data_IF_439545352604
#
_entry.id   IF_439545352604
#
_cell.length_a   1.000
_cell.length_b   1.000
_cell.length_c   1.000
_cell.angle_alpha   90.00
_cell.angle_beta   90.00
_cell.angle_gamma   90.00
#
_symmetry.space_group_name_H-M   'P 1'
#
loop_
_entity.id
_entity.type
_entity.pdbx_description
1 polymer ?
#
# COMPACT_ATOMS: atom_id res chain seq x y z
N UNK A 1 -13.01 14.50 -0.01
CA UNK A 1 -13.34 13.13 0.03
C UNK A 1 -11.83 12.44 0.41
N UNK A 2 -11.91 11.42 1.37
CA UNK A 2 -10.95 11.03 1.80
C UNK A 2 -10.36 9.37 0.98
N UNK A 3 -9.34 9.88 0.21
CA UNK A 3 -8.59 8.71 -0.79
C UNK A 3 -8.30 7.45 -0.01
N UNK A 4 -8.01 7.04 1.71
CA UNK A 4 -7.92 6.02 1.71
C UNK A 4 -9.36 5.35 2.30
N UNK A 5 -10.30 6.04 2.67
CA UNK A 5 -11.41 5.48 3.16
C UNK A 5 -12.49 4.97 1.51
N UNK A 6 -11.82 5.43 0.53
CA UNK A 6 -12.55 5.21 -1.07
C UNK A 6 -11.75 3.66 -1.41
N UNK A 7 -10.30 3.98 -1.10
CA UNK A 7 -9.44 2.59 -1.55
C UNK A 7 -9.70 1.26 -0.76
N UNK A 8 -10.32 1.64 1.00
CA UNK A 8 -10.65 0.77 1.96
C UNK A 8 -12.07 0.00 1.23
N UNK A 9 -13.04 0.92 0.93
CA UNK A 9 -14.48 0.61 0.32
C UNK A 9 -14.39 -0.15 -0.74
N UNK A 10 -13.37 0.34 -2.03
CA UNK A 10 -13.12 -0.62 -2.99
C UNK A 10 -12.78 -1.77 -2.47
N UNK A 11 -11.88 -2.14 -1.77
CA UNK A 11 -11.20 -3.50 -1.38
C UNK A 11 -11.95 -4.30 -0.67
N UNK A 12 -12.97 -3.47 0.59
CA UNK A 12 -14.03 -4.76 0.92
C UNK A 12 -15.17 -4.81 0.21
N UNK A 13 -15.61 -3.98 -1.06
CA UNK A 13 -16.54 -4.82 -2.15
C UNK A 13 -16.10 -5.55 -2.81
N UNK A 14 -14.48 -5.97 -3.45
CA UNK A 14 -13.96 -7.07 -4.05
C UNK A 14 -13.95 -7.91 -3.22
N UNK A 15 -13.45 -7.88 -1.86
CA UNK A 15 -13.25 -9.30 -0.79
C UNK A 15 -14.96 -10.00 -1.18
N UNK A 16 -15.74 -9.04 -0.75
CA UNK A 16 -16.94 -9.52 -0.56
C UNK A 16 -17.31 -10.64 -1.77
N UNK A 17 -17.25 -9.94 -2.42
CA UNK A 17 -17.57 -10.71 -4.18
C UNK A 17 -16.85 -11.87 -4.24
N UNK A 18 -15.42 -11.95 -3.87
CA UNK A 18 -14.41 -12.90 -4.16
C UNK A 18 -14.86 -14.07 -3.05
N UNK A 19 -15.00 -13.92 -1.63
CA UNK A 19 -15.53 -14.68 -0.83
C UNK A 19 -17.05 -15.65 -0.84
N UNK A 20 -17.60 -14.61 -1.31
CA UNK A 20 -18.89 -15.21 -2.14
C UNK A 20 -18.52 -15.99 -2.99
N UNK A 21 -18.33 -15.49 -4.03
CA UNK A 21 -17.17 -16.64 -5.24
C UNK A 21 -16.75 -17.50 -4.73
N UNK A 22 -15.83 -17.87 -3.93
CA UNK A 22 -14.97 -19.19 -3.18
C UNK A 22 -15.99 -20.03 -2.11
N UNK A 23 -16.88 -18.99 -1.71
CA UNK A 23 -18.09 -19.95 -0.80
C UNK A 23 -18.66 -20.97 -1.51
N UNK A 24 -18.99 -20.34 -2.94
CA UNK A 24 -20.32 -21.26 -3.41
C UNK A 24 -19.22 -21.90 -4.46
N UNK A 25 -18.44 -21.70 -4.46
CA UNK A 25 -17.20 -22.78 -5.41
C UNK A 25 -17.88 -22.50 -6.86
N UNK A 26 -18.01 -20.74 -7.02
CA UNK A 26 -17.78 -20.52 -8.42
C UNK A 26 -16.88 -20.06 -8.88
N UNK A 27 -16.62 -19.60 -10.14
CA UNK A 27 -15.61 -19.03 -10.94
C UNK A 27 -15.94 -17.04 -11.27
N UNK A 28 -14.96 -16.53 -11.75
CA UNK A 28 -15.17 -15.03 -12.55
C UNK A 28 -15.95 -15.35 -14.46
N UNK A 29 -16.20 -16.79 -14.03
CA UNK A 29 -17.08 -16.73 -15.22
C UNK A 29 -18.31 -17.08 -15.47
N UNK A 30 -19.31 -17.43 -14.49
CA UNK A 30 -20.21 -18.07 -13.76
C UNK A 30 -21.23 -17.12 -12.97
N UNK A 31 -20.23 -16.79 -12.10
CA UNK A 31 -20.77 -16.15 -10.66
C UNK A 31 -20.98 -14.14 -11.30
N UNK A 32 -22.44 -13.07 -11.04
CA UNK A 32 -22.87 -12.44 -10.88
C UNK A 32 -23.56 -12.21 -9.64
N UNK A 33 -23.30 -10.92 -9.30
CA UNK A 33 -23.56 -10.10 -8.24
C UNK A 33 -24.68 -9.05 -8.37
N UNK A 34 -26.33 -9.23 -7.48
CA UNK A 34 -27.22 -8.14 -7.94
C UNK A 34 -27.33 -7.57 -6.76
N UNK A 35 -26.87 -6.45 -7.29
CA UNK A 35 -26.80 -5.24 -6.06
C UNK A 35 -27.63 -3.85 -6.61
N UNK A 36 -28.88 -4.55 -6.99
CA UNK A 36 -29.98 -3.61 -7.03
C UNK A 36 -31.11 -3.27 -6.14
N UNK A 37 -32.28 -2.73 -6.30
CA UNK A 37 -33.17 -2.43 -4.54
C UNK A 37 -33.99 -3.91 -4.26
N UNK A 38 -33.88 -4.02 -3.58
CA UNK A 38 -34.36 -5.51 -2.66
C UNK A 38 -33.74 -6.81 -3.23
N UNK A 39 -32.40 -6.92 -3.93
CA UNK A 39 -31.63 -8.21 -4.49
C UNK A 39 -30.64 -8.16 -2.88
N UNK A 40 -30.28 -9.68 -2.85
CA UNK A 40 -29.50 -10.41 -1.59
C UNK A 40 -28.50 -9.93 -1.52
N UNK A 41 -27.89 -9.51 -3.13
CA UNK A 41 -25.85 -8.84 -2.62
C UNK A 41 -26.37 -7.64 -1.57
N UNK A 42 -27.14 -6.66 -2.55
CA UNK A 42 -27.56 -5.14 -1.74
C UNK A 42 -28.12 -5.08 -0.31
N UNK A 43 -28.46 -6.10 -0.04
CA UNK A 43 -29.37 -6.01 1.23
C UNK A 43 -27.90 -6.79 2.44
N UNK A 44 -26.80 -7.58 1.86
CA UNK A 44 -26.13 -8.57 2.93
C UNK A 44 -24.79 -7.02 2.74
N UNK A 45 -24.73 -6.35 1.34
CA UNK A 45 -23.47 -5.12 1.47
C UNK A 45 -24.00 -4.24 2.71
N UNK A 46 -25.34 -3.70 2.58
CA UNK A 46 -25.90 -2.98 3.66
C UNK A 46 -25.24 -3.42 4.98
N UNK A 47 -25.67 -4.84 5.13
CA UNK A 47 -25.77 -5.06 6.45
C UNK A 47 -24.33 -5.07 6.76
N UNK A 48 -23.24 -5.24 6.45
CA UNK A 48 -22.07 -5.83 6.59
C UNK A 48 -21.20 -3.96 6.62
N UNK A 49 -21.33 -3.35 5.70
CA UNK A 49 -20.74 -2.05 5.70
C UNK A 49 -21.63 -0.81 6.11
N UNK A 50 -23.14 -0.99 6.37
CA UNK A 50 -23.81 0.11 6.31
C UNK A 50 -23.98 1.49 5.10
N UNK A 51 -23.34 1.13 3.75
CA UNK A 51 -23.33 1.83 2.56
C UNK A 51 -24.74 1.90 2.49
N UNK A 52 -24.82 3.34 2.09
CA UNK A 52 -26.19 3.78 1.56
C UNK A 52 -26.14 3.62 -0.21
N UNK A 53 -26.77 3.35 -0.65
CA UNK A 53 -27.30 2.89 -2.31
C UNK A 53 -26.36 3.90 -3.20
N UNK A 54 -26.18 5.49 -3.45
CA UNK A 54 -25.11 6.16 -3.64
C UNK A 54 -23.59 5.84 -3.39
N UNK A 55 -23.70 5.42 -2.66
CA UNK A 55 -22.39 5.08 -2.12
C UNK A 55 -22.03 4.21 -2.38
N UNK A 56 -22.47 2.70 -2.31
CA UNK A 56 -22.13 1.59 -3.53
C UNK A 56 -22.22 1.93 -4.86
N UNK A 57 -22.98 2.47 -5.84
CA UNK A 57 -23.34 2.61 -6.47
C UNK A 57 -21.69 3.43 -7.38
N UNK A 58 -21.54 4.65 -6.38
CA UNK A 58 -20.43 5.33 -6.47
C UNK A 58 -19.13 3.92 -6.60
N UNK A 59 -18.78 3.23 -5.50
CA UNK A 59 -17.48 1.85 -5.43
C UNK A 59 -17.58 1.13 -6.78
N UNK A 60 -18.96 0.85 -7.22
CA UNK A 60 -19.01 -0.22 -8.10
C UNK A 60 -18.82 0.41 -10.00
N UNK A 61 -19.07 1.90 -9.59
CA UNK A 61 -18.42 3.15 -10.91
C UNK A 61 -17.09 3.50 -10.59
N UNK A 62 -16.58 3.05 -9.85
CA UNK A 62 -15.10 3.41 -9.74
C UNK A 62 -14.04 1.77 -9.76
N UNK A 63 -14.82 0.82 -9.09
CA UNK A 63 -14.42 -0.61 -9.79
C UNK A 63 -14.64 -0.61 -11.39
N UNK A 64 -15.82 -0.25 -11.91
CA UNK A 64 -15.75 -0.27 -13.09
C UNK A 64 -14.66 0.68 -14.30
N UNK A 65 -14.61 1.31 -13.53
CA UNK A 65 -13.46 2.44 -14.68
C UNK A 65 -12.32 2.21 -14.22
N UNK A 66 -12.15 1.70 -13.18
CA UNK A 66 -10.63 0.98 -12.74
C UNK A 66 -10.07 -0.74 -13.60
N UNK A 67 -11.70 -1.29 -14.27
CA UNK A 67 -11.17 -2.13 -14.91
C UNK A 67 -11.32 -3.85 -13.69
N UNK A 68 -11.87 -3.26 -12.37
CA UNK A 68 -12.15 -4.14 -11.18
C UNK A 68 -13.15 -4.85 -11.48
N UNK A 69 -13.97 -4.47 -12.04
CA UNK A 69 -15.60 -4.88 -12.13
C UNK A 69 -16.14 -4.84 -13.81
N UNK A 70 -17.23 -5.39 -14.06
CA UNK A 70 -17.84 -5.19 -15.16
C UNK A 70 -19.06 -5.02 -14.45
N UNK A 71 -20.15 -3.65 -14.53
CA UNK A 71 -21.31 -3.98 -14.69
C UNK A 71 -22.01 -4.28 -16.03
N UNK A 72 -22.48 -5.51 -16.34
CA UNK A 72 -23.16 -5.88 -17.32
C UNK A 72 -24.84 -5.44 -17.65
N UNK A 73 -25.59 -4.38 -16.88
CA UNK A 73 -26.50 -3.90 -16.82
C UNK A 73 -26.69 -2.18 -16.32
N UNK A 74 -28.42 -1.68 -16.83
CA UNK A 74 -28.05 -0.22 -16.24
C UNK A 74 -28.54 -0.28 -15.01
N UNK A 75 -28.92 -1.09 -14.21
CA UNK A 75 -29.55 -1.22 -13.02
C UNK A 75 -28.49 -1.74 -11.70
N UNK A 76 -27.39 -2.20 -12.29
CA UNK A 76 -26.76 -3.14 -10.74
C UNK A 76 -27.48 -4.15 -10.62
N UNK A 77 -27.86 -4.69 -11.44
CA UNK A 77 -28.46 -6.28 -11.24
C UNK A 77 -27.80 -7.31 -11.60
N UNK A 78 -27.00 -7.13 -12.45
CA UNK A 78 -25.61 -7.66 -12.83
C UNK A 78 -23.72 -7.47 -13.11
N UNK A 79 -23.73 -7.63 -11.90
CA UNK A 79 -22.09 -6.68 -11.86
C UNK A 79 -21.44 -8.33 -11.64
N UNK A 80 -20.32 -8.10 -12.46
CA UNK A 80 -19.13 -9.45 -12.27
C UNK A 80 -17.70 -8.64 -12.22
N UNK A 81 -17.25 -10.05 -11.18
CA UNK A 81 -15.55 -9.90 -10.66
C UNK A 81 -15.03 -9.86 -12.16
N UNK A 82 -13.99 -8.94 -12.10
CA UNK A 82 -12.72 -9.11 -13.29
C UNK A 82 -11.87 -9.97 -12.46
N UNK A 83 -10.79 -10.59 -13.40
CA UNK A 83 -9.28 -11.22 -13.09
C UNK A 83 -8.54 -10.60 -12.14
N UNK A 84 -8.41 -9.28 -12.78
CA UNK A 84 -8.02 -8.07 -12.14
C UNK A 84 -8.87 -7.47 -10.54
N UNK A 85 -10.18 -7.84 -10.76
CA UNK A 85 -10.53 -7.11 -9.36
C UNK A 85 -10.35 -8.61 -8.23
N UNK A 86 -10.46 -10.13 -8.88
CA UNK A 86 -10.12 -11.08 -8.23
C UNK A 86 -8.71 -11.23 -7.34
N UNK A 87 -7.99 -11.16 -8.68
CA UNK A 87 -6.47 -10.43 -7.84
C UNK A 87 -5.92 -9.61 -7.32
N UNK A 88 -6.57 -8.46 -6.65
CA UNK A 88 -6.53 -7.37 -6.03
C UNK A 88 -7.20 -8.00 -4.56
N UNK A 89 -8.66 -8.48 -4.32
CA UNK A 89 -9.12 -9.06 -3.40
C UNK A 89 -8.37 -9.93 -2.74
N UNK A 90 -7.74 -10.51 -3.55
CA UNK A 90 -6.54 -11.97 -2.67
C UNK A 90 -5.35 -11.36 -2.34
N UNK A 91 -4.88 -10.24 -2.93
CA UNK A 91 -3.60 -9.31 -2.90
C UNK A 91 -3.78 -8.62 -1.59
N UNK A 92 -5.46 -7.76 -1.27
CA UNK A 92 -5.38 -7.12 0.41
C UNK A 92 -5.63 -7.96 1.50
N UNK A 93 -6.62 -8.87 1.10
CA UNK A 93 -6.77 -10.38 1.83
C UNK A 93 -5.30 -11.02 2.01
N UNK A 94 -4.58 -11.33 1.50
CA UNK A 94 -3.45 -12.13 1.80
C UNK A 94 -2.35 -11.13 2.46
N UNK A 95 -2.20 -9.75 1.82
CA UNK A 95 -1.08 -8.96 2.18
C UNK A 95 -0.93 -8.22 3.23
N UNK A 96 -2.25 -8.21 3.69
CA UNK A 96 -2.32 -8.03 5.26
C UNK A 96 -1.68 -8.34 6.51
N UNK A 97 -1.66 -10.29 6.23
CA UNK A 97 -0.97 -11.36 6.50
C UNK A 97 0.29 -11.67 6.28
N UNK A 98 0.90 -11.61 5.01
CA UNK A 98 1.83 -12.04 4.74
C UNK A 98 2.73 -11.80 4.32
N UNK A 99 3.26 -10.22 5.17
CA UNK A 99 4.52 -9.71 5.79
C UNK A 99 5.29 -10.89 6.30
N UNK A 100 4.82 -11.67 6.87
CA UNK A 100 5.26 -12.72 7.97
C UNK A 100 5.90 -13.78 6.99
N UNK A 101 5.04 -14.00 6.04
CA UNK A 101 5.71 -15.41 5.27
C UNK A 101 6.56 -15.09 4.12
N UNK A 102 6.16 -13.82 3.33
CA UNK A 102 7.23 -13.15 2.44
C UNK A 102 8.70 -12.81 2.75
N UNK A 103 9.01 -12.80 3.79
CA UNK A 103 10.57 -12.86 4.64
C UNK A 103 10.86 -14.17 4.85
N UNK A 104 10.12 -15.33 4.30
CA UNK A 104 10.67 -16.61 4.26
C UNK A 104 10.94 -17.48 3.41
N UNK A 105 9.91 -17.19 2.30
CA UNK A 105 10.33 -17.58 0.89
C UNK A 105 10.80 -16.41 -0.04
N UNK A 106 11.83 -16.24 -0.48
CA UNK A 106 12.66 -15.24 -1.48
C UNK A 106 11.89 -15.64 -3.03
N UNK A 107 11.12 -14.73 -3.48
CA UNK A 107 10.64 -14.57 -4.63
C UNK A 107 11.03 -13.78 -5.47
N UNK A 108 11.92 -13.93 -6.52
CA UNK A 108 12.53 -12.39 -7.63
C UNK A 108 11.31 -12.45 -8.23
N UNK A 109 10.30 -11.49 -8.68
CA UNK A 109 10.09 -10.87 -9.85
C UNK A 109 10.72 -9.48 -10.25
N UNK A 110 11.36 -9.64 -11.41
CA UNK A 110 11.89 -9.08 -12.19
C UNK A 110 12.70 -8.51 -11.82
N UNK A 111 14.14 -8.40 -12.07
CA UNK A 111 15.75 -8.51 -12.12
C UNK A 111 15.86 -6.73 -11.98
N UNK A 112 15.99 -6.27 -11.01
CA UNK A 112 16.03 -4.77 -11.82
C UNK A 112 18.03 -4.32 -11.67
N UNK A 113 18.31 -4.46 -12.52
CA UNK A 113 20.22 -4.58 -13.04
C UNK A 113 20.32 -2.90 -12.95
N UNK A 114 20.45 -2.69 -11.84
CA UNK A 114 20.80 -1.37 -11.40
C UNK A 114 22.47 -1.40 -11.27
N UNK A 115 23.69 -0.52 -11.71
CA UNK A 115 24.59 0.03 -11.61
C UNK A 115 24.97 0.82 -10.47
N UNK A 116 24.84 0.79 -9.33
CA UNK A 116 24.68 1.02 -8.46
C UNK A 116 23.76 1.07 -7.14
N UNK A 117 23.77 1.42 -5.77
CA UNK A 117 22.36 1.40 -5.04
C UNK A 117 21.02 1.56 -5.75
N UNK A 118 20.55 0.68 -5.88
CA UNK A 118 19.48 0.61 -6.32
C UNK A 118 18.22 0.84 -4.97
N UNK A 119 17.30 1.91 -4.74
CA UNK A 119 15.64 1.86 -4.49
C UNK A 119 14.35 1.91 -4.69
N UNK A 120 14.14 1.00 -4.25
CA UNK A 120 12.67 0.43 -4.71
C UNK A 120 11.88 1.25 -3.89
N UNK A 121 10.94 1.93 -4.12
CA UNK A 121 10.11 2.78 -3.24
C UNK A 121 10.62 3.76 -2.44
N UNK A 122 9.36 4.61 -1.93
CA UNK A 122 9.73 5.85 -0.50
C UNK A 122 10.07 5.29 1.07
N UNK A 123 9.71 3.61 1.19
CA UNK A 123 10.25 3.58 2.25
C UNK A 123 11.34 3.11 2.79
N UNK A 124 12.45 3.06 1.73
CA UNK A 124 13.94 3.05 2.45
C UNK A 124 14.23 4.48 2.61
N UNK A 125 14.07 5.28 2.08
CA UNK A 125 14.52 7.02 2.12
C UNK A 125 13.75 7.47 3.52
N UNK A 126 13.00 7.28 4.01
CA UNK A 126 12.28 7.69 5.45
C UNK A 126 12.80 6.66 5.99
N UNK A 127 12.81 5.70 5.92
CA UNK A 127 13.59 4.97 7.49
C UNK A 127 14.94 5.29 7.76
N UNK A 128 15.61 5.69 6.40
CA UNK A 128 16.96 6.25 7.11
C UNK A 128 17.28 7.57 6.82
N UNK A 129 16.27 8.50 6.90
CA UNK A 129 15.69 9.91 7.21
C UNK A 129 15.74 9.24 8.63
N UNK A 130 14.93 8.88 8.90
CA UNK A 130 14.83 9.10 10.54
C UNK A 130 15.77 8.45 11.88
N UNK A 131 16.35 7.35 11.08
CA UNK A 131 17.45 6.88 11.77
C UNK A 131 18.38 8.15 11.95
N UNK A 132 18.68 8.74 10.67
CA UNK A 132 19.61 9.84 11.06
C UNK A 132 19.35 11.12 12.19
N UNK A 133 17.92 11.20 11.42
CA UNK A 133 17.46 12.22 12.63
C UNK A 133 17.55 11.95 14.19
N UNK A 134 17.18 10.77 14.60
CA UNK A 134 17.41 10.13 15.89
C UNK A 134 18.64 10.05 15.77
N UNK A 135 19.89 9.91 15.16
CA UNK A 135 20.90 10.35 15.88
C UNK A 135 21.36 11.77 16.39
N UNK A 136 21.10 12.59 15.42
CA UNK A 136 21.59 13.62 15.88
C UNK A 136 20.43 14.09 16.97
N UNK A 137 19.55 14.33 17.31
CA UNK A 137 18.64 14.06 18.69
C UNK A 137 19.49 13.61 19.74
N UNK A 138 19.78 12.35 19.97
CA UNK A 138 20.55 12.04 20.97
C UNK A 138 21.67 12.61 20.94
N UNK A 139 22.96 13.39 19.48
CA UNK A 139 23.79 14.00 20.06
C UNK A 139 23.38 15.35 20.88
N UNK A 140 22.42 15.68 20.24
CA UNK A 140 22.14 16.82 20.92
C UNK A 140 21.55 17.01 22.54
N UNK A 141 20.98 16.07 23.07
CA UNK A 141 20.42 15.66 24.27
C UNK A 141 22.03 14.46 25.25
N UNK A 142 23.01 14.38 24.07
CA UNK A 142 24.09 13.90 25.11
C UNK A 142 24.30 14.84 26.49
N UNK A 143 24.41 14.27 27.43
CA UNK A 143 25.65 14.96 28.48
C UNK A 143 27.20 15.28 27.86
N UNK A 144 27.59 16.18 26.77
CA UNK A 144 28.12 16.29 26.32
C UNK A 144 28.97 17.55 26.36
N UNK A 145 29.59 18.31 26.10
CA UNK A 145 30.11 19.81 25.87
C UNK A 145 29.64 20.00 24.60
N UNK A 146 29.43 20.98 24.80
CA UNK A 146 28.80 22.14 23.18
C UNK A 146 29.83 21.34 21.99
N UNK A 147 31.62 21.76 21.94
CA UNK A 147 32.57 20.92 21.37
C UNK A 147 32.64 19.48 20.94
N UNK A 148 32.16 18.73 22.10
CA UNK A 148 31.93 17.71 21.59
C UNK A 148 30.91 16.83 20.87
N UNK A 149 29.66 18.14 21.31
CA UNK A 149 28.73 17.83 19.92
C UNK A 149 28.75 17.89 18.37
N UNK A 150 29.23 19.39 18.54
CA UNK A 150 30.01 20.27 17.31
C UNK A 150 30.60 19.35 16.70
N UNK A 151 31.85 18.75 17.08
CA UNK A 151 32.37 17.41 16.67
C UNK A 151 31.69 16.38 16.44
N UNK A 152 30.66 15.88 16.74
CA UNK A 152 30.10 14.34 16.63
C UNK A 152 29.39 14.91 15.49
N UNK A 153 28.44 15.88 15.43
CA UNK A 153 27.57 16.08 13.80
C UNK A 153 29.13 16.62 13.15
N UNK A 154 30.02 17.04 13.23
CA UNK A 154 30.86 17.32 11.93
C UNK A 154 31.46 15.87 11.05
N UNK A 155 31.91 15.07 12.08
CA UNK A 155 32.33 13.62 11.52
C UNK A 155 31.21 12.88 11.25
N UNK A 156 30.14 13.18 11.25
CA UNK A 156 28.37 12.54 10.66
C UNK A 156 28.56 13.30 9.58
N UNK A 157 28.86 14.93 9.09
CA UNK A 157 28.75 15.37 8.05
C UNK A 157 29.94 14.83 6.98
N UNK A 158 31.00 14.26 7.32
CA UNK A 158 32.26 14.37 6.86
C UNK A 158 31.76 12.60 6.38
N UNK A 159 31.27 12.11 7.23
CA UNK A 159 30.69 10.54 6.91
C UNK A 159 29.68 10.82 5.88
N UNK A 160 28.56 11.75 5.62
CA UNK A 160 27.82 11.49 4.69
C UNK A 160 28.22 12.10 3.40
N UNK A 161 29.35 12.81 3.60
CA UNK A 161 29.47 13.67 2.25
C UNK A 161 30.83 12.76 1.53
N UNK A 162 31.43 11.63 2.18
CA UNK A 162 32.28 10.78 1.51
C UNK A 162 31.84 10.06 0.17
N UNK A 163 32.30 10.03 -0.83
CA UNK A 163 31.77 9.73 -1.71
C UNK A 163 31.42 8.05 -1.85
N UNK A 164 32.54 7.47 -1.04
CA UNK A 164 31.78 5.78 -0.76
C UNK A 164 30.91 5.35 0.19
N UNK A 165 30.67 6.54 0.91
CA UNK A 165 29.33 6.21 2.17
C UNK A 165 28.35 6.71 1.63
N UNK A 166 28.15 8.13 0.35
CA UNK A 166 27.42 8.44 -0.08
C UNK A 166 26.67 8.02 -0.83
N UNK A 167 27.27 6.97 -1.62
CA UNK A 167 26.88 6.22 -2.92
C UNK A 167 25.42 5.27 -2.17
N UNK A 168 26.49 4.62 -0.79
CA UNK A 168 26.04 3.23 -0.23
C UNK A 168 24.44 4.09 0.85
N UNK A 169 24.70 5.30 1.27
CA UNK A 169 23.36 5.76 2.07
C UNK A 169 22.37 6.34 0.61
N UNK A 170 22.83 6.72 -0.61
CA UNK A 170 22.40 6.95 -1.80
C UNK A 170 21.44 8.32 -1.47
N UNK A 171 20.70 8.71 -2.32
CA UNK A 171 20.28 9.83 -2.41
C UNK A 171 19.64 10.68 -1.42
N UNK A 172 19.50 10.07 -0.40
CA UNK A 172 19.06 10.70 0.93
C UNK A 172 20.28 11.67 1.84
N UNK A 173 21.37 10.76 1.32
CA UNK A 173 22.44 12.26 1.98
C UNK A 173 22.74 13.33 1.59
N UNK A 174 22.18 13.72 0.81
CA UNK A 174 22.05 15.46 0.60
C UNK A 174 20.88 16.10 1.14
N UNK A 175 20.00 14.93 1.25
CA UNK A 175 18.95 15.79 2.87
C UNK A 175 19.42 15.79 4.00
N UNK A 176 20.03 14.96 4.54
CA UNK A 176 20.62 14.69 5.55
C UNK A 176 21.79 15.44 6.04
N UNK A 177 22.87 16.10 4.98
CA UNK A 177 23.76 16.96 5.57
C UNK A 177 22.74 18.34 5.85
N UNK A 178 21.69 18.58 5.02
CA UNK A 178 20.92 19.85 5.41
C UNK A 178 20.38 19.74 6.64
N UNK A 179 20.10 18.60 7.38
CA UNK A 179 19.76 18.52 9.06
C UNK A 179 20.68 19.07 9.93
N UNK A 180 22.06 18.74 9.73
CA UNK A 180 23.25 18.81 10.61
C UNK A 180 23.73 19.98 10.32
#
# INVERSE_FOLDING_TARGET
MDPDKIQNDIDALLIFMNDDMERIGGTIKDTYWGFAQGQGDRNAVEKLHGWSEENLFGIINRCHSRGLLKNMSTRYDRVVLTEEGQSRALSVKHGKNRSYELARSSYTIGSIHVAGSAQVGDGNTQNIYNVFQEIIDKIDRAEATSEEKAEAKSLLTKFLEHPLTSSVVGGVAGSLTGLL
#
